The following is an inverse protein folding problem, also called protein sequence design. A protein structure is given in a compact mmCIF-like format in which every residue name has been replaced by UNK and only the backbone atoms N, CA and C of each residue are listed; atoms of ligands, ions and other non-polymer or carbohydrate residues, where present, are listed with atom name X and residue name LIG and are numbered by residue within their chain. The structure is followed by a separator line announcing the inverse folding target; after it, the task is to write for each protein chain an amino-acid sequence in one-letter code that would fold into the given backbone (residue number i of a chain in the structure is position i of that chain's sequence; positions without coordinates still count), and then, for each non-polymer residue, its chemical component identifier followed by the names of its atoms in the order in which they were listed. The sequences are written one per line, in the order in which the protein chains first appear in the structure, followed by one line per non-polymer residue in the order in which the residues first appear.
data_IF_891831214630
#
_entry.id   IF_891831214630
#
_cell.length_a   1.000
_cell.length_b   1.000
_cell.length_c   1.000
_cell.angle_alpha   90.00
_cell.angle_beta   90.00
_cell.angle_gamma   90.00
#
_symmetry.space_group_name_H-M   'P 1'
#
loop_
_entity.id
_entity.type
_entity.pdbx_description
1 polymer ?
#
# COMPACT_ATOMS: atom_id res chain seq x y z
N UNK A 1 -9.00 18.34 -4.58
CA UNK A 1 -7.79 16.98 -4.59
C UNK A 1 -6.76 18.12 -3.77
N UNK A 2 -7.08 17.29 -2.15
CA UNK A 2 -6.02 17.73 -1.36
C UNK A 2 -4.43 16.71 -1.87
N UNK A 3 -3.59 17.40 -2.42
CA UNK A 3 -2.37 16.69 -2.64
C UNK A 3 -1.56 16.26 -1.34
N UNK A 4 -1.04 14.67 -1.72
CA UNK A 4 -0.27 14.48 0.01
C UNK A 4 0.67 15.28 -0.03
N UNK A 5 0.71 16.16 1.53
CA UNK A 5 1.65 16.92 1.63
C UNK A 5 3.08 16.40 1.52
N UNK A 6 3.49 16.74 0.52
CA UNK A 6 5.09 16.62 0.17
C UNK A 6 6.19 16.38 1.63
N UNK A 7 5.34 16.92 2.29
CA UNK A 7 6.24 16.81 3.64
C UNK A 7 6.37 15.52 4.58
N UNK A 8 4.99 15.40 4.80
CA UNK A 8 4.97 13.86 5.25
C UNK A 8 5.72 12.55 4.84
N UNK A 9 5.70 12.57 3.41
CA UNK A 9 6.46 11.46 2.88
C UNK A 9 8.47 11.83 3.35
N UNK A 10 8.45 13.46 3.23
CA UNK A 10 9.77 13.91 3.21
C UNK A 10 10.47 13.43 4.75
N UNK A 11 9.54 13.53 6.04
CA UNK A 11 9.38 13.78 7.14
C UNK A 11 10.02 11.75 7.11
N UNK A 12 9.04 10.88 6.64
CA UNK A 12 9.17 9.75 6.83
C UNK A 12 10.43 8.91 6.02
N UNK A 13 10.96 9.82 4.97
CA UNK A 13 12.12 9.54 4.32
C UNK A 13 13.30 9.79 5.27
N UNK A 14 13.20 10.83 6.16
CA UNK A 14 14.11 11.81 6.30
C UNK A 14 14.25 10.83 8.31
N UNK A 15 12.98 10.25 8.27
CA UNK A 15 13.41 9.10 9.96
C UNK A 15 14.52 8.26 9.37
N UNK A 16 13.68 7.65 8.17
CA UNK A 16 14.55 6.16 7.54
C UNK A 16 16.06 6.26 7.82
N UNK A 17 16.34 7.42 6.71
CA UNK A 17 17.97 8.03 6.64
C UNK A 17 18.45 8.31 8.19
N UNK A 18 17.80 8.84 8.98
CA UNK A 18 18.51 9.12 10.60
C UNK A 18 18.72 7.74 11.44
N UNK A 19 17.58 6.95 11.02
CA UNK A 19 17.68 5.49 11.68
C UNK A 19 18.70 4.86 11.21
N UNK A 20 19.73 5.04 9.89
CA UNK A 20 20.40 4.33 9.07
C UNK A 20 20.12 3.34 7.90
N UNK A 21 18.12 3.46 7.66
CA UNK A 21 17.59 2.43 7.04
C UNK A 21 17.48 2.91 6.00
N UNK A 22 17.88 1.70 5.39
CA UNK A 22 18.15 1.79 3.45
C UNK A 22 16.45 0.58 3.04
N UNK A 23 16.65 1.63 1.91
CA UNK A 23 15.10 1.27 1.70
C UNK A 23 14.98 0.72 -0.19
N UNK A 24 14.60 -0.61 -0.56
CA UNK A 24 14.67 -1.33 -1.79
C UNK A 24 13.98 -0.63 -2.75
N UNK A 25 14.04 0.31 -3.19
CA UNK A 25 13.36 1.33 -4.12
C UNK A 25 13.60 0.58 -5.44
N UNK A 26 14.27 -0.34 -6.18
CA UNK A 26 14.07 -1.21 -7.23
C UNK A 26 12.82 -1.66 -7.14
N UNK A 27 12.90 -2.64 -5.76
CA UNK A 27 11.55 -3.24 -5.67
C UNK A 27 10.15 -2.67 -5.66
N UNK A 28 9.90 -1.34 -5.06
CA UNK A 28 8.91 -0.32 -5.49
C UNK A 28 8.55 -0.38 -6.68
N UNK A 29 9.85 0.34 -7.48
CA UNK A 29 9.68 0.79 -9.16
C UNK A 29 9.36 -0.30 -10.12
N UNK A 30 9.62 -1.48 -9.91
CA UNK A 30 9.73 -2.93 -10.82
C UNK A 30 8.75 -3.99 -10.05
N UNK A 31 8.15 -4.30 -8.98
CA UNK A 31 7.67 -5.55 -8.38
C UNK A 31 5.97 -4.82 -8.28
N UNK A 32 5.21 -5.34 -9.20
CA UNK A 32 3.83 -5.30 -9.25
C UNK A 32 3.14 -6.72 -8.82
N UNK A 33 2.62 -6.75 -7.79
CA UNK A 33 1.37 -8.05 -7.32
C UNK A 33 0.06 -7.99 -7.79
N UNK A 34 -0.49 -6.40 -8.21
CA UNK A 34 -1.77 -6.58 -8.67
C UNK A 34 -2.13 -7.04 -10.06
N UNK A 35 -3.33 -8.20 -9.76
CA UNK A 35 -3.91 -9.27 -10.64
C UNK A 35 -4.58 -8.19 -11.75
N UNK A 36 -3.98 -8.12 -13.31
CA UNK A 36 -4.80 -7.41 -13.92
C UNK A 36 -6.32 -7.85 -14.29
N UNK A 37 -7.14 -6.69 -14.32
CA UNK A 37 -8.49 -7.38 -15.31
C UNK A 37 -9.06 -7.62 -14.24
N UNK A 38 -8.74 -8.09 -12.63
CA UNK A 38 -9.42 -8.38 -11.29
C UNK A 38 -10.03 -7.22 -10.64
N UNK A 39 -11.45 -7.54 -10.26
CA UNK A 39 -11.91 -6.69 -9.10
C UNK A 39 -12.47 -7.08 -8.24
N UNK A 40 -13.60 -6.07 -7.33
CA UNK A 40 -13.23 -6.33 -5.61
C UNK A 40 -12.16 -6.37 -4.69
N UNK A 41 -12.32 -6.07 -3.54
CA UNK A 41 -11.64 -6.03 -2.39
C UNK A 41 -10.99 -7.93 -2.16
N UNK A 42 -11.75 -8.94 -2.65
CA UNK A 42 -11.52 -10.37 -2.20
C UNK A 42 -10.12 -10.43 -3.22
N UNK A 43 -10.16 -9.81 -4.30
CA UNK A 43 -9.12 -9.89 -5.18
C UNK A 43 -7.35 -9.73 -4.31
N UNK A 44 -7.45 -9.25 -3.04
CA UNK A 44 -6.41 -8.73 -2.48
C UNK A 44 -6.56 -10.06 -1.43
N UNK A 45 -7.20 -10.98 -1.21
CA UNK A 45 -6.81 -12.38 -0.77
C UNK A 45 -6.40 -13.69 -1.72
N UNK A 46 -6.15 -13.43 -2.88
CA UNK A 46 -5.80 -14.10 -4.35
C UNK A 46 -4.41 -13.44 -4.40
N UNK A 47 -4.27 -11.99 -4.52
CA UNK A 47 -2.47 -11.42 -4.70
C UNK A 47 -1.46 -12.65 -3.97
N UNK A 48 0.03 -13.11 -4.83
CA UNK A 48 0.75 -14.06 -4.04
C UNK A 48 1.45 -12.83 -3.70
N UNK A 49 1.72 -12.77 -2.03
CA UNK A 49 2.88 -11.82 -1.27
C UNK A 49 3.02 -12.10 0.01
N UNK A 50 4.02 -12.12 0.22
CA UNK A 50 4.99 -12.41 2.06
C UNK A 50 4.66 -11.54 2.13
N UNK A 51 4.65 -12.18 3.91
CA UNK A 51 4.47 -10.95 5.21
C UNK A 51 5.06 -9.81 4.89
N UNK A 52 4.55 -8.93 5.48
CA UNK A 52 5.27 -7.38 5.26
C UNK A 52 4.72 -6.59 5.26
N UNK A 53 5.36 -5.47 4.47
CA UNK A 53 4.59 -3.78 3.99
C UNK A 53 4.21 -3.36 2.77
N UNK A 54 3.24 -3.14 2.16
CA UNK A 54 3.01 -2.85 0.74
C UNK A 54 2.95 -1.61 0.54
N UNK A 55 2.84 -0.82 -0.89
CA UNK A 55 1.77 0.48 -0.47
C UNK A 55 0.88 -0.25 -1.90
N UNK A 56 -0.29 0.09 -1.87
CA UNK A 56 -1.66 0.01 -2.39
C UNK A 56 -1.66 1.05 -3.11
N UNK A 57 -2.41 0.99 -4.43
CA UNK A 57 -2.74 2.20 -5.13
C UNK A 57 -4.33 1.40 -5.69
N UNK A 58 -4.90 2.00 -4.78
CA UNK A 58 -6.59 1.06 -5.73
C UNK A 58 -7.43 2.29 -5.92
N UNK A 59 -8.79 1.86 -6.60
CA UNK A 59 -9.84 2.85 -7.43
C UNK A 59 -10.75 2.14 -7.05
N UNK A 60 -12.02 3.24 -6.52
CA UNK A 60 -13.46 2.30 -5.99
C UNK A 60 -14.41 2.48 -7.68
N UNK A 61 -16.06 1.84 -7.11
CA UNK A 61 -16.83 2.16 -8.33
C UNK A 61 -16.31 2.95 -8.67
N UNK A 62 -16.41 4.13 -8.60
CA UNK A 62 -16.44 6.05 -9.08
C UNK A 62 -15.28 6.56 -9.47
N UNK A 63 -14.09 5.86 -9.85
CA UNK A 63 -12.68 5.69 -10.37
C UNK A 63 -12.01 6.96 -9.56
N UNK A 64 -12.67 6.78 -7.88
CA UNK A 64 -11.65 7.94 -7.55
C UNK A 64 -10.51 6.89 -6.31
N UNK A 65 -9.37 7.34 -6.65
CA UNK A 65 -7.96 6.81 -6.50
C UNK A 65 -7.48 7.28 -5.05
N UNK A 66 -7.33 6.49 -4.56
CA UNK A 66 -6.65 6.50 -3.33
C UNK A 66 -5.58 5.28 -3.27
N UNK A 67 -4.37 5.99 -2.14
CA UNK A 67 -3.09 5.34 -1.70
C UNK A 67 -3.45 5.13 -0.63
N UNK A 68 -2.87 3.79 -0.04
CA UNK A 68 -2.85 3.34 1.37
C UNK A 68 -1.80 2.38 1.19
N UNK A 69 -1.92 1.86 2.80
CA UNK A 69 -0.61 1.03 3.24
C UNK A 69 -1.37 -0.62 3.34
N UNK A 70 -1.02 -1.04 2.86
CA UNK A 70 -1.01 -2.68 3.15
C UNK A 70 -0.27 -3.84 4.17
N UNK A 71 -0.37 -4.04 5.01
CA UNK A 71 0.55 -4.84 6.54
C UNK A 71 -0.19 -6.67 5.95
N UNK A 72 0.59 -7.57 5.82
CA UNK A 72 0.40 -8.79 5.54
C UNK A 72 0.94 -9.89 6.40
N UNK A 73 0.20 -10.36 7.21
CA UNK A 73 0.86 -11.38 8.82
C UNK A 73 0.30 -12.71 8.54
N UNK A 74 1.26 -13.72 8.02
CA UNK A 74 0.14 -14.66 7.80
C UNK A 74 -0.84 -14.42 7.00
N UNK A 75 -2.44 -14.90 7.08
CA UNK A 75 -3.57 -14.78 6.61
C UNK A 75 -4.04 -13.64 6.83
N UNK A 76 -3.38 -12.44 7.49
CA UNK A 76 -3.98 -11.36 7.62
C UNK A 76 -3.87 -10.11 7.00
N UNK A 77 -4.58 -9.97 6.65
CA UNK A 77 -4.61 -8.69 5.62
C UNK A 77 -4.98 -7.24 6.07
N UNK A 78 -3.99 -5.87 6.86
CA UNK A 78 -4.92 -5.09 7.16
C UNK A 78 -4.24 -4.09 5.95
N UNK A 79 -5.32 -2.93 5.26
CA UNK A 79 -5.32 -2.01 4.76
C UNK A 79 -5.68 -0.56 5.84
N UNK A 80 -4.38 0.71 5.95
CA UNK A 80 -4.22 1.74 6.14
C UNK A 80 -4.41 2.45 5.48
N UNK A 81 -5.30 3.59 6.02
CA UNK A 81 -5.46 5.14 5.18
C UNK A 81 -3.95 5.71 5.66
N UNK A 82 -3.09 6.47 4.75
CA UNK A 82 -1.60 7.36 5.24
C UNK A 82 -2.10 8.28 6.39
N UNK A 83 -3.58 9.20 6.62
CA UNK A 83 -3.79 9.50 7.30
C UNK A 83 -4.23 9.41 8.06
N UNK A 84 -5.25 7.68 9.02
CA UNK A 84 -5.88 7.74 10.35
C UNK A 84 -5.20 6.90 10.70
N UNK A 85 -4.00 6.32 10.83
CA UNK A 85 -3.20 5.15 11.44
C UNK A 85 -3.61 4.02 12.18
N UNK A 86 -5.05 3.92 11.87
CA UNK A 86 -5.84 2.62 11.96
C UNK A 86 -6.08 2.30 10.33
N UNK A 87 -6.23 0.58 11.01
CA UNK A 87 -6.69 -0.15 9.92
C UNK A 87 -8.12 0.40 9.67
N UNK A 88 -8.18 0.70 8.49
CA UNK A 88 -9.69 0.62 7.50
C UNK A 88 -10.81 -0.38 7.34
N UNK A 89 -11.76 -0.49 8.10
CA UNK A 89 -12.97 -1.40 8.76
C UNK A 89 -13.70 -1.59 6.97
N UNK A 90 -14.27 -0.55 6.54
CA UNK A 90 -14.78 -0.30 5.10
C UNK A 90 -14.05 -0.15 4.21
N UNK A 91 -12.58 -0.06 4.04
CA UNK A 91 -11.51 -0.63 2.76
C UNK A 91 -11.93 -1.39 2.03
N UNK A 92 -12.21 -2.71 2.40
CA UNK A 92 -13.02 -4.37 1.85
C UNK A 92 -14.24 -3.22 1.02
N UNK A 93 -14.97 -2.92 1.41
CA UNK A 93 -16.21 -2.19 0.55
C UNK A 93 -15.58 -0.91 -0.09
N UNK A 94 -15.04 -0.11 -0.04
CA UNK A 94 -14.82 0.94 -0.89
C UNK A 94 -14.08 0.70 -2.22
N UNK A 95 -13.09 -0.46 -2.27
CA UNK A 95 -12.65 -0.94 -3.04
C UNK A 95 -13.02 -2.18 -4.59
N UNK A 96 -13.05 -1.38 -5.26
CA UNK A 96 -13.35 -2.10 -6.63
C UNK A 96 -12.24 -2.69 -7.84
N UNK A 97 -10.75 -2.49 -7.51
CA UNK A 97 -10.10 -2.67 -8.06
C UNK A 97 -8.66 -2.16 -8.00
N UNK A 98 -7.36 -2.80 -7.73
CA UNK A 98 -5.91 -2.80 -7.32
C UNK A 98 -5.77 -2.25 -8.48
N UNK A 99 -4.97 -1.18 -8.60
CA UNK A 99 -3.59 -0.43 -9.86
C UNK A 99 -2.79 -1.31 -9.22
N UNK A 100 -2.00 -0.93 -7.91
CA UNK A 100 -1.14 -1.50 -8.26
C UNK A 100 -0.43 -1.65 -6.64
N UNK A 101 0.15 -3.40 -6.32
CA UNK A 101 0.64 -3.51 -4.94
C UNK A 101 1.75 -3.84 -4.75
N UNK A 102 2.88 -3.31 -4.15
CA UNK A 102 3.66 -3.28 -4.28
C UNK A 102 4.94 -3.01 -3.22
N UNK A 103 5.76 -3.95 -3.05
CA UNK A 103 6.39 -4.05 -1.74
C UNK A 103 7.43 -2.92 -1.06
N UNK A 104 7.26 -2.46 -0.13
CA UNK A 104 7.95 -1.91 0.92
C UNK A 104 8.81 -2.25 2.03
N UNK A 105 10.20 -2.68 1.21
CA UNK A 105 10.78 -3.34 2.20
C UNK A 105 11.83 -2.24 2.53
N UNK A 106 12.25 -2.55 4.06
CA UNK A 106 13.32 -1.65 4.38
C UNK A 106 14.10 -2.54 5.40
N UNK A 107 15.63 -2.35 4.97
CA UNK A 107 16.32 -2.96 5.85
C UNK A 107 17.53 -1.84 6.53
N UNK A 108 18.45 -3.27 7.50
CA UNK A 108 19.08 -2.45 8.26
C UNK A 108 20.34 -1.79 7.80
#
# INVERSE_FOLDING_TARGET
MNSFSTDVVLRFLGRLRDAGRDFAYNQIATTNHAIPGRRGAQVLEEIPVDDGIYIVGAYNHRHIGHEAVLTVQGAKLLIYDLKEGNPISSAKRWINFYAFVRPFKVFK
#
